data_IF_804350330418
#
_entry.id   IF_804350330418
#
_cell.length_a   1.000
_cell.length_b   1.000
_cell.length_c   1.000
_cell.angle_alpha   90.00
_cell.angle_beta   90.00
_cell.angle_gamma   90.00
#
_symmetry.space_group_name_H-M   'P 1'
#
loop_
_entity.id
_entity.type
_entity.pdbx_description
1 polymer ?
#
# COMPACT_ATOMS: atom_id res chain seq x y z
N UNK A 1 -11.54 18.40 -9.65
CA UNK A 1 -12.72 17.62 -9.16
C UNK A 1 -12.39 17.59 -8.00
N UNK A 2 -12.88 17.49 -6.42
CA UNK A 2 -11.79 17.41 -5.28
C UNK A 2 -11.67 15.84 -5.32
N UNK A 3 -11.01 15.35 -5.24
CA UNK A 3 -10.58 14.11 -4.14
C UNK A 3 -11.38 14.18 -3.68
N UNK A 4 -12.22 12.98 -3.19
CA UNK A 4 -13.11 11.94 -1.76
C UNK A 4 -12.25 12.24 -0.98
N UNK A 5 -12.33 11.94 0.34
CA UNK A 5 -11.28 11.67 1.46
C UNK A 5 -11.20 10.18 1.19
N UNK A 6 -10.25 9.78 0.92
CA UNK A 6 -9.91 8.18 0.94
C UNK A 6 -10.08 7.80 1.80
N UNK A 7 -11.25 6.66 2.60
CA UNK A 7 -11.15 6.10 3.76
C UNK A 7 -10.32 4.90 3.89
N UNK A 8 -9.13 4.89 4.25
CA UNK A 8 -7.72 3.93 3.77
C UNK A 8 -8.26 3.38 5.38
N UNK A 9 -8.62 2.18 5.54
CA UNK A 9 -8.82 1.20 6.37
C UNK A 9 -7.42 0.26 6.76
N UNK A 10 -6.63 0.56 7.40
CA UNK A 10 -5.40 -0.40 7.59
C UNK A 10 -5.94 -1.54 8.64
N UNK A 11 -5.89 -2.83 8.91
CA UNK A 11 -6.03 -3.84 10.44
C UNK A 11 -5.61 -5.28 9.85
N UNK A 12 -5.61 -5.78 11.19
CA UNK A 12 -5.33 -7.47 10.74
C UNK A 12 -7.06 -7.89 10.26
N UNK A 13 -6.37 -9.15 9.67
CA UNK A 13 -7.69 -10.00 9.51
C UNK A 13 -8.28 -10.27 11.17
N UNK A 14 -9.51 -10.71 10.53
CA UNK A 14 -10.38 -10.79 12.01
C UNK A 14 -10.38 -12.14 12.27
N UNK A 15 -10.48 -12.79 11.18
CA UNK A 15 -9.89 -14.26 12.16
C UNK A 15 -9.48 -14.98 10.28
N UNK A 16 -9.63 -16.55 10.08
CA UNK A 16 -9.10 -17.44 9.27
C UNK A 16 -9.98 -16.85 7.92
N UNK A 17 -11.48 -17.00 8.45
CA UNK A 17 -12.63 -16.86 7.14
C UNK A 17 -12.11 -15.50 6.25
N UNK A 18 -11.47 -14.60 6.78
CA UNK A 18 -11.18 -13.67 5.70
C UNK A 18 -9.70 -13.63 4.80
N UNK A 19 -8.84 -15.23 4.66
CA UNK A 19 -8.21 -15.32 4.11
C UNK A 19 -8.40 -15.09 2.71
N UNK A 20 -9.79 -15.22 1.87
CA UNK A 20 -10.62 -14.90 0.58
C UNK A 20 -9.96 -13.45 0.59
N UNK A 21 -9.95 -12.72 1.02
CA UNK A 21 -9.85 -11.16 1.30
C UNK A 21 -8.65 -10.59 1.43
N UNK A 22 -7.18 -11.93 2.33
CA UNK A 22 -5.96 -11.82 1.91
C UNK A 22 -5.49 -11.85 0.30
N UNK A 23 -5.94 -13.23 -0.20
CA UNK A 23 -5.67 -13.17 -1.49
C UNK A 23 -5.89 -12.99 -2.41
N UNK A 24 -6.72 -11.44 -2.74
CA UNK A 24 -7.11 -10.61 -3.70
C UNK A 24 -5.78 -9.82 -4.45
N UNK A 25 -4.89 -9.77 -3.83
CA UNK A 25 -3.58 -9.59 -4.36
C UNK A 25 -3.08 -11.17 -4.22
N UNK A 26 -2.44 -11.56 -5.50
CA UNK A 26 -1.94 -12.96 -6.11
C UNK A 26 -0.51 -12.95 -5.72
N UNK A 27 0.22 -13.84 -5.22
CA UNK A 27 1.55 -14.21 -4.89
C UNK A 27 2.10 -15.66 -5.28
N UNK A 28 3.16 -16.13 -5.38
CA UNK A 28 3.67 -17.29 -5.81
C UNK A 28 3.52 -17.74 -4.57
N UNK A 29 3.60 -18.25 -3.29
CA UNK A 29 3.23 -18.42 -2.23
C UNK A 29 1.78 -18.38 -1.11
N UNK A 30 0.89 -18.12 -2.01
CA UNK A 30 -0.33 -17.83 -1.58
C UNK A 30 -1.16 -19.19 -1.14
N UNK A 31 -0.39 -20.89 -1.96
CA UNK A 31 -0.89 -21.99 -1.33
C UNK A 31 -0.84 -22.12 -0.01
N UNK A 32 0.03 -21.69 0.66
CA UNK A 32 0.71 -22.09 1.86
C UNK A 32 0.17 -21.57 3.05
N UNK A 33 -0.69 -20.55 2.38
CA UNK A 33 -1.54 -19.80 3.59
C UNK A 33 -2.78 -20.46 4.52
N UNK A 34 -3.10 -21.76 3.61
CA UNK A 34 -4.43 -22.04 4.64
C UNK A 34 -3.81 -22.99 5.23
N UNK A 35 -2.66 -24.05 4.85
CA UNK A 35 -2.00 -25.01 5.75
C UNK A 35 -1.16 -23.93 6.80
N UNK A 36 -0.79 -22.67 6.87
CA UNK A 36 -0.22 -22.03 7.81
C UNK A 36 -1.29 -21.56 8.54
N UNK A 37 -2.61 -21.21 8.02
CA UNK A 37 -3.63 -20.77 9.44
C UNK A 37 -3.64 -22.11 10.00
N UNK A 38 -3.95 -23.48 9.56
CA UNK A 38 -4.42 -24.48 10.09
C UNK A 38 -3.77 -24.78 11.07
N UNK A 39 -2.30 -24.71 10.66
CA UNK A 39 -1.31 -24.97 11.55
C UNK A 39 -0.70 -24.72 12.89
N UNK A 40 -1.10 -23.30 12.75
CA UNK A 40 -0.66 -21.87 13.69
C UNK A 40 1.06 -21.81 13.82
N UNK A 41 1.37 -22.10 12.08
CA UNK A 41 2.40 -21.31 11.60
C UNK A 41 2.20 -19.61 11.40
N UNK A 42 1.01 -19.45 11.70
CA UNK A 42 0.40 -17.75 10.60
C UNK A 42 -0.60 -17.84 11.89
N UNK A 43 -1.06 -16.30 11.94
CA UNK A 43 -2.15 -16.02 13.35
C UNK A 43 -2.74 -14.76 11.99
N UNK A 44 -3.96 -14.88 12.34
CA UNK A 44 -4.76 -13.72 11.53
C UNK A 44 -4.48 -12.47 12.00
N UNK A 45 -4.14 -12.39 13.10
CA UNK A 45 -3.52 -10.61 13.47
C UNK A 45 -2.07 -10.64 13.30
N UNK A 46 -1.59 -11.52 12.86
CA UNK A 46 -0.03 -11.18 11.89
C UNK A 46 -0.37 -10.99 10.02
N UNK A 47 -1.79 -10.96 9.66
CA UNK A 47 -1.69 -10.55 8.37
C UNK A 47 -2.29 -9.55 8.18
N UNK A 48 -2.01 -8.19 7.52
CA UNK A 48 -2.35 -7.21 7.78
C UNK A 48 -2.79 -7.25 6.42
N UNK A 49 -3.93 -6.24 6.14
CA UNK A 49 -4.46 -5.74 4.95
C UNK A 49 -4.91 -4.46 4.81
N UNK A 50 -4.63 -3.44 4.05
CA UNK A 50 -4.84 -1.65 3.73
C UNK A 50 -6.26 -2.16 2.74
N UNK A 51 -7.40 -1.29 2.96
CA UNK A 51 -8.44 -1.45 2.34
C UNK A 51 -9.15 0.41 1.75
N UNK A 52 -9.07 0.29 0.44
CA UNK A 52 -9.76 1.41 0.11
C UNK A 52 -11.03 1.12 -0.19
N UNK A 53 -12.02 1.82 0.43
CA UNK A 53 -13.46 0.79 0.14
C UNK A 53 -12.86 -0.64 0.76
N UNK A 54 -13.51 -1.58 -0.29
CA UNK A 54 -13.55 -2.59 -0.63
C UNK A 54 -12.81 -3.45 -1.45
N UNK A 55 -11.36 -2.59 -1.67
CA UNK A 55 -10.34 -3.05 -2.53
C UNK A 55 -9.27 -3.13 -1.56
N UNK A 56 -8.17 -4.34 -1.86
CA UNK A 56 -7.58 -4.42 -1.43
C UNK A 56 -6.35 -3.83 -1.63
N UNK A 57 -5.52 -2.71 -1.13
CA UNK A 57 -4.56 -2.31 -1.95
C UNK A 57 -3.26 -2.33 -1.36
N UNK A 58 -2.64 -3.12 -0.37
CA UNK A 58 -1.26 -3.34 0.21
C UNK A 58 -2.06 -4.65 1.53
N UNK A 59 -0.86 -5.32 1.20
CA UNK A 59 -1.21 -6.51 2.20
C UNK A 59 0.32 -7.11 3.28
N UNK A 60 0.30 -7.28 4.21
CA UNK A 60 1.56 -7.81 4.53
C UNK A 60 1.58 -9.45 5.88
N UNK A 61 2.31 -10.07 5.65
CA UNK A 61 1.72 -11.17 6.67
C UNK A 61 3.29 -11.73 7.08
N UNK A 62 3.66 -12.01 8.29
CA UNK A 62 4.38 -12.45 9.26
C UNK A 62 4.20 -14.15 9.39
N UNK A 63 5.25 -15.65 9.20
CA UNK A 63 5.23 -16.54 9.80
C UNK A 63 6.00 -16.65 10.76
N UNK A 64 5.53 -18.27 11.44
CA UNK A 64 6.92 -18.76 11.96
C UNK A 64 6.94 -20.40 11.82
N UNK A 65 8.29 -20.95 12.25
CA UNK A 65 8.57 -22.54 11.93
C UNK A 65 7.69 -22.92 13.20
N UNK A 66 7.10 -22.78 14.23
CA UNK A 66 6.16 -23.51 14.96
C UNK A 66 5.23 -22.94 15.41
N UNK A 67 4.30 -23.58 15.50
CA UNK A 67 3.12 -23.27 16.46
C UNK A 67 3.21 -23.10 17.97
N UNK A 68 2.50 -21.34 18.17
CA UNK A 68 3.05 -20.75 19.13
C UNK A 68 4.21 -20.33 19.41
N UNK A 69 5.41 -20.00 18.59
CA UNK A 69 6.49 -19.47 18.28
C UNK A 69 5.93 -17.84 17.65
N UNK A 70 7.09 -17.10 18.08
CA UNK A 70 6.39 -15.32 17.73
C UNK A 70 7.19 -15.52 16.51
N UNK A 71 6.86 -14.26 15.63
CA UNK A 71 6.80 -13.82 14.18
C UNK A 71 8.67 -13.74 13.94
N UNK A 72 8.70 -14.58 13.02
CA UNK A 72 10.63 -15.28 12.65
C UNK A 72 10.65 -14.52 11.23
N UNK A 73 9.63 -14.39 10.24
CA UNK A 73 9.89 -13.59 9.18
C UNK A 73 8.62 -12.85 8.62
N UNK A 74 8.75 -11.63 7.91
CA UNK A 74 7.62 -10.92 6.89
C UNK A 74 8.00 -11.15 5.65
N UNK A 75 7.35 -12.31 4.86
CA UNK A 75 6.96 -12.94 4.23
C UNK A 75 6.51 -12.79 2.64
N UNK A 76 5.01 -11.70 3.25
CA UNK A 76 3.85 -11.07 2.23
C UNK A 76 4.65 -9.80 2.86
N UNK A 77 4.78 -8.76 1.21
CA UNK A 77 4.78 -7.09 1.74
C UNK A 77 4.48 -6.86 -0.02
N UNK A 78 3.37 -6.73 0.16
CA UNK A 78 2.67 -6.47 -1.18
C UNK A 78 1.84 -5.43 -1.38
N UNK A 79 1.87 -4.48 -2.34
CA UNK A 79 0.90 -3.12 -2.58
C UNK A 79 0.46 -3.62 -4.35
N UNK A 80 -0.77 -2.99 -4.04
CA UNK A 80 -1.28 -2.95 -5.53
C UNK A 80 -0.51 -2.08 -6.75
N UNK A 81 -0.52 -2.31 -7.54
CA UNK A 81 0.12 -1.90 -8.95
C UNK A 81 0.08 -0.36 -9.49
N UNK A 82 -1.03 -0.09 -9.17
CA UNK A 82 -2.12 1.04 -9.35
C UNK A 82 -1.69 1.93 -8.45
N UNK A 83 -0.95 2.00 -6.69
CA UNK A 83 -0.37 2.65 -6.29
C UNK A 83 0.16 3.32 -7.02
N UNK A 84 -0.33 4.99 -6.92
CA UNK A 84 0.48 5.74 -7.80
C UNK A 84 0.93 6.94 -6.64
N UNK A 85 1.73 7.50 -6.35
CA UNK A 85 2.42 8.93 -5.92
C UNK A 85 2.88 9.62 -6.69
N UNK A 86 3.10 10.91 -6.07
CA UNK A 86 3.26 12.11 -7.02
C UNK A 86 4.23 13.00 -5.45
N UNK A 87 4.86 13.82 -6.15
CA UNK A 87 6.10 14.45 -5.25
C UNK A 87 6.51 15.91 -5.72
N UNK A 88 6.35 16.70 -6.22
CA UNK A 88 7.54 17.85 -6.62
C UNK A 88 8.88 17.54 -6.77
N UNK A 89 9.21 17.74 -7.69
CA UNK A 89 10.80 17.89 -8.92
C UNK A 89 11.68 18.26 -7.67
N UNK A 90 11.19 19.06 -6.81
CA UNK A 90 12.19 20.28 -5.83
C UNK A 90 12.24 18.95 -4.42
N UNK A 91 11.13 17.80 -4.36
CA UNK A 91 10.96 17.46 -2.90
C UNK A 91 12.46 16.12 -3.55
N UNK A 92 13.48 16.10 -3.74
CA UNK A 92 14.53 15.19 -3.67
C UNK A 92 14.28 14.17 -2.59
N UNK A 93 14.26 14.43 -1.11
CA UNK A 93 14.06 13.39 -0.39
C UNK A 93 12.93 12.47 -0.76
N UNK A 94 11.63 13.08 -0.94
CA UNK A 94 10.66 12.30 -1.54
C UNK A 94 10.54 11.58 -2.92
N UNK A 95 11.05 11.81 -3.44
CA UNK A 95 11.86 10.81 -5.02
C UNK A 95 12.12 9.90 -4.64
N UNK A 96 13.41 10.34 -3.78
CA UNK A 96 14.73 9.20 -3.65
C UNK A 96 13.88 8.25 -2.80
N UNK A 97 12.66 8.28 -1.81
CA UNK A 97 12.15 6.94 -1.20
C UNK A 97 11.05 6.62 -2.02
N UNK A 98 10.52 7.05 -3.30
CA UNK A 98 9.70 6.44 -4.01
C UNK A 98 10.38 5.24 -5.09
N UNK A 99 11.77 5.82 -5.35
CA UNK A 99 12.86 5.13 -5.69
C UNK A 99 13.19 4.07 -4.81
N UNK A 100 13.35 3.80 -3.79
CA UNK A 100 13.65 2.77 -2.86
C UNK A 100 12.66 1.83 -2.94
N UNK A 101 11.18 1.91 -2.81
CA UNK A 101 10.31 1.52 -2.78
C UNK A 101 9.83 0.81 -4.17
N UNK A 102 11.04 1.53 -5.57
CA UNK A 102 10.25 0.65 -6.48
C UNK A 102 9.30 1.52 -7.51
N UNK A 103 9.03 2.47 -6.75
CA UNK A 103 8.35 3.10 -8.00
C UNK A 103 8.77 3.72 -9.13
N UNK A 104 8.71 3.33 -10.48
CA UNK A 104 8.91 3.77 -11.98
C UNK A 104 7.97 5.31 -11.91
N UNK A 105 8.99 6.46 -12.82
CA UNK A 105 8.47 7.24 -12.96
C UNK A 105 7.37 7.52 -14.37
N UNK A 106 6.36 7.50 -14.48
CA UNK A 106 5.67 7.33 -16.09
C UNK A 106 4.91 8.44 -16.01
N UNK A 107 5.21 9.80 -15.36
CA UNK A 107 4.32 10.67 -16.06
C UNK A 107 5.17 12.02 -15.55
N UNK A 108 5.23 13.18 -16.22
CA UNK A 108 5.25 14.53 -15.33
C UNK A 108 4.09 15.42 -15.51
N UNK A 109 3.75 16.11 -14.67
CA UNK A 109 2.51 17.30 -14.19
C UNK A 109 3.16 18.29 -14.48
N UNK A 110 3.03 19.86 -15.55
CA UNK A 110 3.26 20.82 -15.56
C UNK A 110 1.91 21.87 -15.17
N UNK A 111 2.52 22.67 -14.02
CA UNK A 111 1.35 23.45 -13.61
C UNK A 111 1.71 24.64 -14.34
N UNK A 112 0.83 25.36 -15.27
CA UNK A 112 1.30 26.91 -16.26
C UNK A 112 0.07 28.09 -14.98
N UNK A 113 1.14 28.50 -14.33
CA UNK A 113 0.12 29.59 -14.07
C UNK A 113 0.23 31.00 -15.19
N UNK A 114 -0.87 31.58 -14.92
CA UNK A 114 -0.96 32.85 -15.85
C UNK A 114 -0.01 33.99 -15.27
N UNK A 115 0.69 34.94 -16.07
CA UNK A 115 1.26 36.33 -14.87
C UNK A 115 -0.19 36.62 -15.56
N UNK A 116 -0.75 37.24 -13.86
CA UNK A 116 -1.98 38.31 -14.57
C UNK A 116 -0.84 39.21 -14.51
N UNK A 117 -0.86 40.25 -15.27
CA UNK A 117 -0.56 41.46 -15.64
C UNK A 117 -0.02 42.34 -14.56
N UNK A 118 0.73 42.74 -13.79
CA UNK A 118 0.43 43.98 -13.25
C UNK A 118 0.86 44.95 -13.88
N UNK A 119 -0.10 45.51 -14.65
CA UNK A 119 -0.38 46.85 -15.21
C UNK A 119 -1.76 47.36 -15.25
N UNK A 120 -2.04 48.11 -14.14
CA UNK A 120 -3.15 49.33 -14.01
C UNK A 120 -3.26 49.72 -12.63
N UNK A 121 -2.36 50.80 -12.55
CA UNK A 121 -2.91 51.63 -11.54
C UNK A 121 -1.91 53.51 -11.94
N UNK A 122 -2.50 53.64 -12.68
CA UNK A 122 -2.39 55.17 -13.00
C UNK A 122 -3.28 55.84 -11.85
N UNK A 123 -2.08 56.70 -11.30
CA UNK A 123 -2.56 57.37 -10.43
C UNK A 123 -1.55 58.76 -9.90
#
# INVERSE_FOLDING_TARGET
MPLAPSRLTIRPLSGPGELDLFLRLSYVLDHELADDLATGRRLPEWMWVALDGERVVARAAWWTNAPGGEPLALDFFDLDERIRAATDLGNVPMAKSFERLGYVNFERAFNMVRDAEKDEAHG
#
